data_IF_766526611188
#
_entry.id   IF_766526611188
#
_cell.length_a   1.000
_cell.length_b   1.000
_cell.length_c   1.000
_cell.angle_alpha   90.00
_cell.angle_beta   90.00
_cell.angle_gamma   90.00
#
_symmetry.space_group_name_H-M   'P 1'
#
loop_
_entity.id
_entity.type
_entity.pdbx_description
1 polymer ?
#
# COMPACT_ATOMS: atom_id res chain seq x y z
N UNK A 1 -16.92 -8.38 -29.25
CA UNK A 1 -17.48 -8.16 -27.80
C UNK A 1 -16.57 -8.57 -26.56
N UNK A 2 -16.55 -7.22 -25.88
CA UNK A 2 -15.12 -7.01 -25.07
C UNK A 2 -15.87 -7.50 -23.60
N UNK A 3 -15.41 -8.30 -22.88
CA UNK A 3 -15.63 -8.67 -21.40
C UNK A 3 -15.16 -7.15 -20.67
N UNK A 4 -15.62 -6.62 -20.83
CA UNK A 4 -16.18 -5.52 -19.65
C UNK A 4 -16.30 -5.92 -17.87
N UNK A 5 -15.14 -5.66 -17.13
CA UNK A 5 -16.08 -4.89 -15.62
C UNK A 5 -16.69 -5.76 -15.15
N UNK A 6 -15.52 -7.13 -14.52
CA UNK A 6 -16.05 -7.93 -13.22
C UNK A 6 -15.37 -7.49 -12.14
N UNK A 7 -14.04 -7.19 -12.16
CA UNK A 7 -12.80 -7.02 -10.68
C UNK A 7 -13.15 -5.42 -10.23
N UNK A 8 -13.88 -4.82 -11.15
CA UNK A 8 -14.24 -3.20 -10.31
C UNK A 8 -15.10 -3.33 -10.19
N UNK A 9 -15.81 -4.25 -10.07
CA UNK A 9 -17.66 -3.82 -9.45
C UNK A 9 -17.28 -4.72 -8.07
N UNK A 10 -16.31 -5.53 -7.72
CA UNK A 10 -16.05 -6.54 -5.93
C UNK A 10 -15.62 -5.59 -5.50
N UNK A 11 -14.61 -4.67 -5.91
CA UNK A 11 -13.68 -3.62 -4.69
C UNK A 11 -14.90 -2.63 -4.97
N UNK A 12 -15.92 -1.83 -5.65
CA UNK A 12 -16.84 -0.79 -5.30
C UNK A 12 -18.17 -1.52 -4.44
N UNK A 13 -18.45 -2.82 -4.71
CA UNK A 13 -19.07 -3.87 -3.55
C UNK A 13 -18.76 -3.87 -2.12
N UNK A 14 -17.17 -4.18 -1.70
CA UNK A 14 -16.95 -4.39 -0.60
C UNK A 14 -16.27 -2.39 -0.08
N UNK A 15 -16.06 -1.43 -0.83
CA UNK A 15 -15.82 -0.45 -0.51
C UNK A 15 -17.27 0.45 -0.35
N UNK A 16 -18.19 -0.12 -0.69
CA UNK A 16 -19.89 0.50 0.43
C UNK A 16 -19.99 0.10 1.56
N UNK A 17 -19.01 -0.63 1.78
CA UNK A 17 -19.29 -0.74 3.30
C UNK A 17 -17.86 -0.43 4.54
N UNK A 18 -17.94 0.93 4.57
CA UNK A 18 -16.70 1.32 5.49
C UNK A 18 -16.69 0.72 6.75
N UNK A 19 -16.03 -0.26 6.57
CA UNK A 19 -15.51 -0.59 8.13
C UNK A 19 -14.03 0.11 8.42
N UNK A 20 -14.02 1.66 8.45
CA UNK A 20 -13.09 1.96 9.05
C UNK A 20 -13.71 1.62 11.13
N UNK A 21 -12.87 0.63 10.73
CA UNK A 21 -13.28 -0.24 12.46
C UNK A 21 -11.81 -0.59 12.89
N UNK A 22 -11.64 -0.54 14.47
CA UNK A 22 -10.58 -1.61 14.97
C UNK A 22 -10.59 -3.03 14.58
N UNK A 23 -11.60 -3.25 14.30
CA UNK A 23 -11.21 -4.83 13.37
C UNK A 23 -9.54 -4.78 12.29
N UNK A 24 -9.94 -4.31 11.56
CA UNK A 24 -8.98 -4.32 10.97
C UNK A 24 -7.40 -4.18 10.98
N UNK A 25 -7.30 -3.12 12.24
CA UNK A 25 -6.22 -2.83 12.88
C UNK A 25 -5.91 -3.55 13.50
N UNK A 26 -7.29 -4.48 14.06
CA UNK A 26 -6.54 -6.08 15.17
C UNK A 26 -6.05 -6.66 14.60
N UNK A 27 -6.70 -7.05 13.55
CA UNK A 27 -5.69 -8.10 12.59
C UNK A 27 -5.00 -7.99 12.15
N UNK A 28 -4.30 -7.04 11.47
CA UNK A 28 -3.41 -6.50 11.03
C UNK A 28 -2.27 -6.40 12.15
N UNK A 29 -2.59 -5.77 13.16
CA UNK A 29 -1.26 -5.50 14.06
C UNK A 29 -1.69 -6.39 15.38
N UNK A 30 -2.09 -7.50 15.79
CA UNK A 30 -2.12 -8.28 16.76
C UNK A 30 -2.26 -10.17 15.93
N UNK A 31 -3.32 -9.77 15.01
CA UNK A 31 -3.52 -11.49 14.66
C UNK A 31 -2.19 -11.66 13.61
N UNK A 32 -1.43 -10.46 13.07
CA UNK A 32 -0.37 -10.93 11.92
C UNK A 32 0.86 -11.38 12.69
N UNK A 33 1.14 -10.31 13.63
CA UNK A 33 2.50 -10.95 14.15
C UNK A 33 2.33 -12.25 14.66
N UNK A 34 1.01 -12.66 15.51
CA UNK A 34 1.27 -14.17 15.60
C UNK A 34 1.30 -15.30 14.86
N UNK A 35 0.18 -14.37 13.37
CA UNK A 35 0.06 -15.70 12.80
C UNK A 35 1.59 -16.01 11.88
N UNK A 36 2.90 -14.68 11.47
CA UNK A 36 3.48 -14.57 10.43
C UNK A 36 4.70 -14.65 11.37
N UNK A 37 4.96 -13.91 12.19
CA UNK A 37 6.18 -14.33 12.82
C UNK A 37 7.07 -12.88 12.50
N UNK A 38 8.20 -13.44 12.33
CA UNK A 38 9.60 -12.91 12.19
C UNK A 38 9.92 -12.81 10.47
N UNK A 39 9.06 -13.47 9.69
CA UNK A 39 8.57 -13.47 8.06
C UNK A 39 7.57 -12.24 8.01
N UNK A 40 6.84 -11.47 8.76
CA UNK A 40 5.88 -10.91 8.68
C UNK A 40 6.06 -9.52 7.74
N UNK A 41 7.66 -9.13 7.43
CA UNK A 41 7.55 -7.87 6.89
C UNK A 41 8.04 -8.58 5.22
N UNK A 42 8.54 -9.72 5.39
CA UNK A 42 8.28 -10.02 3.70
C UNK A 42 7.28 -10.75 2.87
N UNK A 43 6.43 -11.35 4.09
CA UNK A 43 5.44 -11.79 3.67
C UNK A 43 3.95 -10.35 3.16
N UNK A 44 4.18 -9.35 4.12
CA UNK A 44 3.12 -8.34 3.33
C UNK A 44 3.65 -7.73 2.51
N UNK A 45 4.84 -7.80 2.22
CA UNK A 45 5.50 -7.25 1.39
C UNK A 45 5.45 -7.53 -0.32
N UNK A 46 5.30 -8.92 -0.03
CA UNK A 46 4.73 -9.97 -1.39
C UNK A 46 3.76 -9.90 -1.22
N UNK A 47 2.70 -10.11 -0.38
CA UNK A 47 0.91 -9.58 -0.68
C UNK A 47 0.54 -8.79 -0.78
N UNK A 48 1.84 -7.26 -0.92
CA UNK A 48 1.26 -5.90 -1.65
C UNK A 48 1.25 -6.57 -3.21
N UNK A 49 2.46 -6.84 -3.74
CA UNK A 49 2.77 -7.17 -5.06
C UNK A 49 1.74 -7.92 -5.51
N UNK A 50 1.37 -8.95 -5.22
CA UNK A 50 0.08 -9.73 -5.57
C UNK A 50 -1.40 -9.46 -5.75
N UNK A 51 -1.38 -8.55 -4.32
CA UNK A 51 -2.54 -7.54 -4.38
C UNK A 51 -2.65 -6.55 -5.93
N UNK A 52 -1.58 -5.85 -6.29
CA UNK A 52 -1.39 -4.74 -7.18
C UNK A 52 -1.86 -5.70 -8.28
N UNK A 53 -1.09 -7.16 -8.78
CA UNK A 53 -1.36 -7.54 -9.90
C UNK A 53 -2.84 -8.16 -10.25
N UNK A 54 -3.82 -8.85 -8.75
CA UNK A 54 -4.86 -8.98 -8.76
C UNK A 54 -5.90 -8.16 -9.45
N UNK A 55 -5.81 -7.09 -8.65
CA UNK A 55 -6.56 -6.07 -9.12
C UNK A 55 -6.29 -5.03 -10.41
N UNK A 56 -5.31 -5.29 -11.68
CA UNK A 56 -4.53 -5.07 -12.19
C UNK A 56 -4.40 -3.25 -11.93
N UNK A 57 -3.35 -3.12 -10.73
CA UNK A 57 -3.43 -1.17 -10.73
C UNK A 57 -1.82 -1.17 -11.73
N UNK A 58 -1.88 -0.53 -13.06
CA UNK A 58 -1.03 -0.18 -13.91
C UNK A 58 -0.97 1.15 -14.03
N UNK A 59 -1.30 2.00 -13.20
CA UNK A 59 -0.68 3.23 -13.10
C UNK A 59 -0.52 3.91 -11.91
N UNK A 60 -0.26 5.49 -11.72
CA UNK A 60 -0.05 5.79 -10.34
C UNK A 60 -1.43 6.68 -10.13
N UNK A 61 -2.54 6.41 -10.91
CA UNK A 61 -3.59 7.07 -10.83
C UNK A 61 -4.92 6.11 -10.05
N UNK A 62 -4.43 4.86 -10.81
CA UNK A 62 -5.19 3.67 -9.91
C UNK A 62 -4.46 3.50 -9.08
N UNK A 63 -3.30 3.67 -8.86
CA UNK A 63 -3.16 3.21 -7.22
C UNK A 63 -3.06 4.38 -5.90
N UNK A 64 -2.88 5.88 -6.58
CA UNK A 64 -3.47 6.36 -5.67
C UNK A 64 -5.18 6.35 -5.29
N UNK A 65 -6.07 5.88 -6.09
CA UNK A 65 -7.51 5.66 -6.08
C UNK A 65 -7.68 4.05 -5.71
N UNK A 66 -6.91 3.33 -5.39
CA UNK A 66 -6.64 2.35 -4.58
C UNK A 66 -6.78 2.45 -3.23
N UNK A 67 -5.35 3.33 -3.06
CA UNK A 67 -4.62 3.76 -1.26
C UNK A 67 -6.50 4.59 -0.41
N UNK A 68 -7.08 5.30 -1.36
CA UNK A 68 -7.64 5.70 -0.72
C UNK A 68 -9.15 5.04 -0.69
N UNK A 69 -9.97 3.96 -1.46
CA UNK A 69 -10.45 2.85 -1.30
C UNK A 69 -10.37 2.35 -0.40
N UNK A 70 -9.34 1.12 -0.28
CA UNK A 70 -8.68 0.39 1.05
C UNK A 70 -8.77 1.08 2.47
N UNK A 71 -9.25 2.85 2.15
CA UNK A 71 -9.13 3.22 3.44
C UNK A 71 -7.53 3.37 4.29
N UNK A 72 -6.63 3.33 3.57
CA UNK A 72 -5.50 2.95 3.82
C UNK A 72 -4.84 4.24 4.22
N UNK A 73 -4.93 5.37 3.03
CA UNK A 73 -4.76 6.44 3.08
C UNK A 73 -4.69 7.95 1.67
N UNK A 74 -4.55 8.99 2.41
CA UNK A 74 -4.05 9.41 0.66
C UNK A 74 -2.45 9.88 0.36
N UNK A 75 -2.45 8.67 -0.70
CA UNK A 75 -0.92 8.27 -1.79
C UNK A 75 -0.91 9.70 -2.82
N UNK A 76 0.86 10.97 -2.46
CA UNK A 76 0.79 11.53 -3.61
C UNK A 76 2.08 11.16 -3.79
N UNK A 77 2.35 11.53 -5.30
CA UNK A 77 3.38 11.14 -6.12
C UNK A 77 4.10 12.35 -6.07
N UNK A 78 5.32 12.81 -4.82
CA UNK A 78 6.01 13.74 -4.87
C UNK A 78 6.88 14.51 -5.50
N UNK A 79 7.50 13.17 -5.95
CA UNK A 79 8.84 13.17 -6.78
C UNK A 79 9.11 12.44 -7.85
N UNK A 80 9.74 12.59 -9.07
CA UNK A 80 10.06 11.47 -10.31
C UNK A 80 11.61 11.99 -10.20
N UNK A 81 12.37 11.14 -9.88
CA UNK A 81 14.34 10.98 -9.95
C UNK A 81 14.80 10.70 -10.85
N UNK A 82 15.31 9.95 -11.25
CA UNK A 82 16.42 9.56 -12.53
C UNK A 82 16.31 7.66 -11.96
N UNK A 83 16.30 7.88 -10.97
CA UNK A 83 17.06 6.00 -10.03
C UNK A 83 15.88 6.21 -9.00
N UNK A 84 14.72 7.02 -8.87
CA UNK A 84 13.58 6.74 -7.82
C UNK A 84 13.21 7.80 -7.85
N UNK A 85 11.69 7.12 -7.80
CA UNK A 85 10.25 7.83 -7.61
C UNK A 85 9.98 8.14 -5.75
N UNK A 86 9.20 9.18 -5.42
CA UNK A 86 9.27 9.31 -3.88
C UNK A 86 7.63 9.47 -3.90
N UNK A 87 6.76 8.71 -3.07
CA UNK A 87 5.57 8.99 -2.54
C UNK A 87 5.34 9.40 -1.21
N UNK A 88 4.17 9.76 -0.95
CA UNK A 88 3.97 10.44 0.64
C UNK A 88 2.44 10.10 0.79
N UNK A 89 2.80 9.27 1.58
CA UNK A 89 1.27 8.76 2.09
C UNK A 89 0.52 9.39 3.73
N UNK A 90 -0.32 10.48 3.60
CA UNK A 90 -0.77 11.05 5.01
C UNK A 90 -2.17 9.94 5.15
N UNK A 91 -2.36 10.31 6.55
CA UNK A 91 -3.51 9.98 6.78
C UNK A 91 -3.65 10.35 8.59
N UNK A 92 -4.97 10.65 9.26
CA UNK A 92 -4.90 10.86 10.70
C UNK A 92 -4.94 9.56 11.62
N UNK A 93 -4.81 8.49 10.82
CA UNK A 93 -4.73 7.02 11.19
C UNK A 93 -3.37 6.90 11.88
N UNK A 94 -2.29 7.29 11.41
CA UNK A 94 -0.83 6.99 10.74
C UNK A 94 -0.18 7.27 12.46
N UNK A 95 -0.82 8.18 12.90
CA UNK A 95 -0.29 8.54 14.27
C UNK A 95 -0.61 8.04 15.45
N UNK A 96 -2.57 7.79 15.26
CA UNK A 96 -3.04 6.74 16.04
C UNK A 96 -2.06 5.47 16.00
N UNK A 97 -1.68 4.37 14.98
CA UNK A 97 -1.51 3.17 14.83
C UNK A 97 0.02 3.11 14.83
N UNK A 98 0.73 4.20 15.18
CA UNK A 98 1.96 4.28 15.95
C UNK A 98 2.30 4.42 17.21
N UNK A 99 1.40 5.23 17.80
CA UNK A 99 0.86 4.86 19.22
C UNK A 99 0.47 4.04 19.78
N UNK A 100 -0.35 3.31 19.11
CA UNK A 100 -1.28 1.60 19.66
C UNK A 100 0.10 0.49 19.59
N UNK A 101 0.63 0.57 18.55
CA UNK A 101 1.45 -0.58 18.06
C UNK A 101 2.85 -0.30 18.06
N UNK A 102 3.61 -1.35 19.05
CA UNK A 102 4.75 -1.47 18.66
C UNK A 102 5.59 -1.72 17.20
N UNK A 103 6.45 -1.61 16.50
CA UNK A 103 6.93 -1.72 15.24
C UNK A 103 6.00 -2.00 13.89
N UNK A 104 4.74 -1.04 14.50
CA UNK A 104 4.36 -0.41 12.78
C UNK A 104 4.86 -0.46 11.49
N UNK A 105 4.18 -0.86 10.32
CA UNK A 105 4.79 -1.09 9.00
C UNK A 105 4.13 -1.11 8.11
N UNK A 106 4.80 -0.64 6.88
CA UNK A 106 3.98 0.00 5.41
C UNK A 106 4.72 -1.24 4.99
N UNK A 107 4.62 -2.58 4.66
CA UNK A 107 5.52 -3.47 3.92
C UNK A 107 4.21 -3.64 2.51
N UNK A 108 2.80 -4.11 3.31
CA UNK A 108 1.94 -4.51 2.10
C UNK A 108 1.94 -3.24 1.36
N UNK A 109 1.55 -1.88 1.50
CA UNK A 109 1.26 -0.55 1.27
C UNK A 109 2.97 -0.47 0.09
N UNK A 110 3.99 -0.61 0.48
CA UNK A 110 5.24 -0.56 -0.06
C UNK A 110 5.14 -2.26 -1.30
N UNK A 111 4.96 -2.97 -1.29
CA UNK A 111 4.72 -3.73 -2.09
C UNK A 111 3.71 -3.76 -3.15
N UNK A 112 2.48 -2.72 -2.42
CA UNK A 112 1.69 -2.08 -4.03
C UNK A 112 2.47 -1.48 -5.25
N UNK A 113 2.83 -0.58 -4.50
CA UNK A 113 3.96 0.57 -5.40
C UNK A 113 4.85 0.13 -6.05
N UNK A 114 5.83 -1.04 -5.53
CA UNK A 114 6.56 -1.48 -6.28
C UNK A 114 6.16 -2.48 -6.87
N UNK A 115 5.09 -2.66 -7.43
CA UNK A 115 4.63 -3.45 -8.30
C UNK A 115 3.79 -2.81 -9.26
N UNK A 116 2.93 -2.11 -9.12
CA UNK A 116 2.33 -0.36 -9.51
C UNK A 116 3.73 -0.05 -10.54
N UNK A 117 4.96 0.07 -10.02
CA UNK A 117 5.45 1.50 -10.68
C UNK A 117 6.59 0.33 -11.19
N UNK A 118 6.88 -1.29 -10.94
CA UNK A 118 7.47 -2.08 -12.04
C UNK A 118 6.70 -1.98 -13.42
N UNK A 119 5.21 -1.77 -13.31
CA UNK A 119 4.06 -2.37 -14.40
C UNK A 119 4.55 -0.85 -15.21
N UNK A 120 4.50 0.31 -14.25
CA UNK A 120 4.13 1.48 -15.41
C UNK A 120 5.70 1.83 -16.26
N UNK A 121 6.80 1.26 -15.70
CA UNK A 121 8.02 2.15 -15.53
C UNK A 121 8.83 1.29 -17.21
N UNK A 122 8.06 -0.43 -17.19
CA UNK A 122 8.73 -1.76 -17.56
C UNK A 122 9.91 -2.12 -17.37
N UNK A 123 10.16 -2.02 -15.56
CA UNK A 123 11.35 -2.67 -15.34
C UNK A 123 11.61 -2.95 -14.04
N UNK A 124 12.27 -3.66 -13.57
CA UNK A 124 11.61 -3.57 -11.75
C UNK A 124 12.27 -2.26 -10.64
N UNK A 125 11.20 -2.53 -10.24
CA UNK A 125 11.23 -1.63 -9.19
C UNK A 125 10.86 -2.36 -7.80
N UNK A 126 11.57 -1.66 -6.24
CA UNK A 126 11.39 -2.28 -5.18
C UNK A 126 11.51 -0.77 -4.37
N UNK A 127 10.67 -1.10 -3.27
CA UNK A 127 10.10 0.46 -2.29
C UNK A 127 10.76 -0.21 -1.08
N UNK A 128 11.28 1.26 -0.21
CA UNK A 128 11.67 1.23 0.65
C UNK A 128 10.45 2.18 1.74
N UNK A 129 9.67 2.39 2.75
CA UNK A 129 9.32 2.81 3.65
C UNK A 129 9.87 3.84 4.51
N UNK A 130 9.63 4.79 4.70
CA UNK A 130 10.47 5.52 6.00
C UNK A 130 9.54 6.30 6.71
N UNK A 131 8.91 5.73 8.04
CA UNK A 131 7.73 6.42 9.05
C UNK A 131 7.97 7.85 9.49
N UNK A 132 7.74 8.44 9.47
CA UNK A 132 7.45 10.05 10.28
C UNK A 132 6.22 10.25 10.89
N UNK A 133 6.30 9.44 12.48
CA UNK A 133 5.28 9.55 13.33
C UNK A 133 4.52 11.40 13.85
N UNK A 134 5.39 11.81 14.19
CA UNK A 134 5.84 13.59 14.00
C UNK A 134 5.15 14.18 13.06
N UNK A 135 4.93 13.94 11.91
CA UNK A 135 4.17 14.50 10.66
C UNK A 135 2.83 13.50 10.45
N UNK A 136 2.58 12.24 10.52
CA UNK A 136 1.35 12.08 10.50
C UNK A 136 1.55 11.51 8.88
N UNK A 137 2.93 10.71 8.52
CA UNK A 137 3.40 10.56 7.60
C UNK A 137 4.31 9.23 7.25
N UNK A 138 4.01 8.60 5.96
CA UNK A 138 4.85 7.87 5.59
C UNK A 138 5.71 8.22 4.01
N UNK A 139 6.85 8.24 3.76
CA UNK A 139 7.63 8.38 2.69
C UNK A 139 7.81 7.29 2.05
N UNK A 140 7.50 7.01 0.58
CA UNK A 140 7.91 5.80 0.50
C UNK A 140 8.87 6.33 -0.84
N UNK A 141 10.12 5.07 -1.14
CA UNK A 141 11.03 5.61 -2.00
C UNK A 141 10.98 4.11 -2.76
N UNK A 142 10.51 4.77 -3.88
CA UNK A 142 10.58 3.24 -5.01
C UNK A 142 11.78 3.50 -6.11
N UNK A 143 12.57 2.65 -6.12
CA UNK A 143 14.29 2.70 -6.27
C UNK A 143 13.91 1.88 -7.56
N UNK A 144 14.58 2.26 -8.40
CA UNK A 144 14.81 1.47 -9.97
C UNK A 144 15.82 0.48 -10.39
N UNK A 145 15.68 0.04 -11.03
CA UNK A 145 16.46 -1.27 -11.13
C UNK A 145 16.39 -1.62 -13.01
N UNK A 146 17.11 -0.67 -13.94
CA UNK A 146 17.09 -0.49 -14.77
C UNK A 146 18.73 -1.36 -15.12
#
# INVERSE_FOLDING_TARGET
MHKKDKDSDSLSLYNARISHGSGFDLLRYSAFDDLLGEEKPQILYVLGKNMAREHRVTSIETAIEMFIQMGIGELTHVKEKRSEDIFELTSPLIAARHQAVENHEYRFESGILAEVMTNCRGFQCETLEDIKPKKATVIFTVKHYR
#
